data_IF_732123496030
#
_entry.id   IF_732123496030
#
_cell.length_a   1.000
_cell.length_b   1.000
_cell.length_c   1.000
_cell.angle_alpha   90.00
_cell.angle_beta   90.00
_cell.angle_gamma   90.00
#
_symmetry.space_group_name_H-M   'P 1'
#
loop_
_entity.id
_entity.type
_entity.pdbx_description
1 polymer ?
#
# COMPACT_ATOMS: atom_id res chain seq x y z
N UNK A 1 0.51 7.86 24.84
CA UNK A 1 0.95 7.88 23.56
C UNK A 1 1.68 9.40 22.86
N UNK A 2 1.76 8.85 21.79
CA UNK A 2 2.59 10.23 21.02
C UNK A 2 2.86 9.48 19.59
N UNK A 3 3.96 10.43 18.97
CA UNK A 3 4.47 9.58 17.66
C UNK A 3 4.20 8.09 17.49
N UNK A 4 5.06 7.31 18.54
CA UNK A 4 5.49 6.20 18.24
C UNK A 4 3.44 5.02 18.09
N UNK A 5 2.95 6.06 18.77
CA UNK A 5 1.56 5.22 18.15
C UNK A 5 0.80 5.61 16.81
N UNK A 6 1.59 7.00 15.86
CA UNK A 6 1.16 7.34 14.83
C UNK A 6 1.80 6.53 13.73
N UNK A 7 3.06 6.25 14.22
CA UNK A 7 3.77 5.15 13.07
C UNK A 7 3.36 3.61 13.35
N UNK A 8 3.35 3.38 14.49
CA UNK A 8 2.78 2.06 14.23
C UNK A 8 1.35 1.66 13.73
N UNK A 9 0.44 3.12 13.40
CA UNK A 9 -0.42 3.04 12.49
C UNK A 9 0.27 2.71 10.94
N UNK A 10 0.73 3.67 10.54
CA UNK A 10 1.40 3.49 9.08
C UNK A 10 1.75 2.45 8.71
N UNK A 11 1.66 1.62 7.31
CA UNK A 11 2.57 0.82 6.52
C UNK A 11 3.18 1.45 5.60
N UNK A 12 4.15 0.61 5.87
CA UNK A 12 4.74 0.85 4.41
C UNK A 12 4.71 0.16 3.37
N UNK A 13 4.93 0.84 2.46
CA UNK A 13 4.57 0.33 1.02
C UNK A 13 5.71 0.68 0.05
N UNK A 14 6.08 -0.27 -0.45
CA UNK A 14 7.34 -0.02 -1.01
C UNK A 14 6.71 0.44 -2.62
N UNK A 15 7.75 0.98 -3.51
CA UNK A 15 7.52 1.15 -5.20
C UNK A 15 9.09 1.22 -5.71
N UNK A 16 9.15 -0.15 -6.32
CA UNK A 16 9.87 -0.49 -7.54
C UNK A 16 9.59 -0.34 -9.04
N UNK A 17 10.81 0.51 -9.46
CA UNK A 17 11.03 0.96 -10.89
C UNK A 17 11.09 -0.12 -11.40
N UNK A 18 10.33 -0.91 -12.49
CA UNK A 18 10.95 -1.95 -13.27
C UNK A 18 10.85 -1.43 -15.05
N UNK A 19 11.83 -2.00 -15.44
CA UNK A 19 12.55 -1.40 -16.97
C UNK A 19 11.25 -2.31 -17.17
N UNK A 20 10.58 -2.17 -18.34
CA UNK A 20 9.54 -2.75 -19.55
C UNK A 20 10.34 -3.57 -20.41
N UNK A 21 10.72 -4.51 -19.56
CA UNK A 21 11.16 -5.76 -20.04
C UNK A 21 10.95 -7.05 -19.71
N UNK A 22 10.70 -7.98 -20.54
CA UNK A 22 9.81 -9.55 -20.18
C UNK A 22 10.61 -9.74 -18.86
N UNK A 23 9.83 -10.72 -18.19
CA UNK A 23 10.77 -10.83 -16.91
C UNK A 23 10.78 -10.33 -15.79
N UNK A 24 11.05 -8.87 -15.44
CA UNK A 24 11.24 -7.56 -14.78
C UNK A 24 10.51 -7.80 -13.44
N UNK A 25 8.99 -8.31 -13.65
CA UNK A 25 7.98 -8.35 -12.77
C UNK A 25 8.23 -10.10 -11.71
N UNK A 26 9.05 -11.15 -12.79
CA UNK A 26 8.94 -12.40 -12.42
C UNK A 26 9.79 -12.46 -11.26
N UNK A 27 11.44 -12.01 -12.02
CA UNK A 27 12.30 -11.27 -11.18
C UNK A 27 12.31 -10.93 -9.85
N UNK A 28 11.30 -9.99 -9.62
CA UNK A 28 11.07 -9.82 -8.42
C UNK A 28 10.58 -10.51 -7.19
N UNK A 29 9.26 -11.18 -8.13
CA UNK A 29 8.78 -12.30 -7.25
C UNK A 29 9.71 -13.10 -6.51
N UNK A 30 10.49 -13.62 -7.67
CA UNK A 30 11.68 -14.85 -7.31
C UNK A 30 12.52 -14.41 -6.18
N UNK A 31 12.50 -13.43 -6.38
CA UNK A 31 13.69 -12.48 -5.02
C UNK A 31 13.22 -12.69 -3.98
N UNK A 32 11.94 -12.03 -3.56
CA UNK A 32 11.60 -11.70 -2.64
C UNK A 32 11.10 -12.92 -1.83
N UNK A 33 10.31 -14.13 -3.11
CA UNK A 33 10.31 -15.45 -2.50
C UNK A 33 11.40 -16.38 -1.98
N UNK A 34 12.67 -16.19 -2.50
CA UNK A 34 13.89 -16.55 -1.74
C UNK A 34 14.33 -16.02 -0.74
N UNK A 35 13.86 -15.06 -0.31
CA UNK A 35 14.05 -14.74 1.08
C UNK A 35 12.93 -14.61 1.41
N UNK A 36 12.23 -14.93 1.70
CA UNK A 36 10.91 -15.46 2.49
C UNK A 36 10.26 -14.60 2.33
N UNK A 37 9.94 -13.55 1.78
CA UNK A 37 9.19 -12.50 2.23
C UNK A 37 8.20 -12.25 1.14
N UNK A 38 6.72 -12.45 1.52
CA UNK A 38 5.47 -12.82 1.17
C UNK A 38 4.83 -11.32 0.30
N UNK A 39 4.33 -11.12 -1.02
CA UNK A 39 3.47 -10.30 -0.99
C UNK A 39 2.24 -10.00 -0.84
N UNK A 40 1.48 -9.44 0.09
CA UNK A 40 0.36 -9.26 0.53
C UNK A 40 -0.70 -8.39 -0.21
N UNK A 41 -0.08 -7.31 -0.80
CA UNK A 41 -0.71 -6.80 -1.91
C UNK A 41 0.01 -6.39 -2.80
N UNK A 42 -0.26 -5.63 -3.84
CA UNK A 42 0.47 -5.32 -5.34
C UNK A 42 -0.09 -4.85 -6.05
N UNK A 43 0.52 -4.01 -7.19
CA UNK A 43 -0.66 -3.52 -8.02
C UNK A 43 1.04 -2.82 -9.20
N UNK A 44 0.59 -3.36 -10.50
CA UNK A 44 1.62 -2.57 -11.39
C UNK A 44 1.04 -1.70 -12.17
N UNK A 45 1.67 -0.10 -12.07
CA UNK A 45 1.09 0.76 -13.16
C UNK A 45 2.82 1.22 -14.15
N UNK A 46 2.12 0.85 -15.31
CA UNK A 46 2.83 1.02 -16.42
C UNK A 46 2.83 2.83 -17.70
N UNK A 47 3.78 2.92 -18.15
CA UNK A 47 4.02 3.93 -19.55
C UNK A 47 4.71 2.79 -20.34
N UNK A 48 5.24 3.81 -21.08
CA UNK A 48 5.91 3.04 -22.81
C UNK A 48 7.09 2.78 -22.41
N UNK A 49 7.71 2.98 -21.05
CA UNK A 49 9.29 3.06 -20.92
C UNK A 49 9.65 2.22 -19.86
N UNK A 50 8.60 2.61 -18.68
CA UNK A 50 9.02 1.45 -17.47
C UNK A 50 7.26 1.25 -16.49
N UNK A 51 7.75 0.51 -15.76
CA UNK A 51 6.66 0.05 -14.99
C UNK A 51 7.27 -0.12 -13.69
N UNK A 52 5.85 0.84 -12.39
CA UNK A 52 6.34 0.60 -11.21
C UNK A 52 5.34 -0.40 -10.21
N UNK A 53 6.25 -1.08 -9.61
CA UNK A 53 5.72 -1.90 -9.12
C UNK A 53 5.16 -1.34 -7.61
N UNK A 54 4.09 -1.58 -7.35
CA UNK A 54 3.62 -0.91 -5.54
C UNK A 54 3.48 -2.01 -4.64
N UNK A 55 4.28 -2.81 -3.98
CA UNK A 55 3.87 -3.81 -2.61
C UNK A 55 3.56 -3.44 -1.25
N UNK A 56 2.82 -3.92 -0.93
CA UNK A 56 2.90 -4.26 0.70
C UNK A 56 3.45 -5.58 0.76
N UNK A 57 4.43 -5.76 1.41
CA UNK A 57 4.77 -7.25 1.81
C UNK A 57 5.30 -7.27 3.34
N UNK A 58 5.16 -8.68 3.64
CA UNK A 58 5.50 -9.03 5.03
C UNK A 58 6.78 -8.63 5.97
N UNK A 59 7.62 -8.18 5.34
CA UNK A 59 9.39 -8.05 6.27
C UNK A 59 9.34 -6.76 4.75
N UNK A 60 9.54 -5.90 5.63
CA UNK A 60 9.74 -4.54 4.65
C UNK A 60 11.66 -4.42 4.53
N UNK A 61 12.03 -4.60 5.64
CA UNK A 61 13.40 -4.08 5.65
C UNK A 61 14.37 -5.48 5.04
N UNK A 62 13.73 -6.15 4.71
CA UNK A 62 14.58 -7.69 3.91
C UNK A 62 14.14 -7.55 2.83
N UNK A 63 12.93 -6.85 2.56
CA UNK A 63 12.61 -6.97 0.85
C UNK A 63 13.47 -5.67 0.06
N UNK A 64 13.78 -4.55 0.84
CA UNK A 64 14.42 -3.65 0.56
C UNK A 64 15.73 -3.58 0.23
N UNK A 65 16.44 -4.46 1.11
CA UNK A 65 17.97 -4.76 1.22
C UNK A 65 17.87 -6.08 0.24
N UNK A 66 17.44 -7.16 -0.01
CA UNK A 66 17.50 -7.70 -1.52
C UNK A 66 16.86 -7.27 -2.48
N UNK A 67 16.21 -6.40 -2.59
CA UNK A 67 15.93 -5.56 -4.08
C UNK A 67 17.05 -4.50 -4.63
N UNK A 68 17.55 -3.92 -3.04
CA UNK A 68 19.14 -3.20 -3.48
C UNK A 68 19.97 -3.42 -3.73
N UNK A 69 20.30 -4.83 -3.06
CA UNK A 69 21.31 -5.81 -3.83
C UNK A 69 21.61 -6.09 -4.92
N UNK A 70 20.20 -6.32 -5.53
CA UNK A 70 20.12 -6.94 -7.05
C UNK A 70 19.76 -5.37 -8.30
N UNK A 71 20.05 -4.51 -7.71
CA UNK A 71 20.44 -3.00 -8.16
C UNK A 71 18.87 -2.65 -8.84
N UNK A 72 17.96 -3.34 -8.26
CA UNK A 72 16.70 -2.53 -8.22
C UNK A 72 16.32 -0.89 -7.61
N UNK A 73 15.90 -0.09 -8.34
CA UNK A 73 15.80 1.09 -7.56
C UNK A 73 14.37 1.04 -6.76
N UNK A 74 14.16 0.92 -5.31
CA UNK A 74 13.17 0.89 -4.65
C UNK A 74 13.08 2.15 -3.72
N UNK A 75 11.78 2.93 -3.50
CA UNK A 75 11.62 3.74 -2.05
C UNK A 75 10.34 3.53 -1.98
N UNK A 76 10.29 4.06 -0.80
CA UNK A 76 9.27 3.54 0.22
C UNK A 76 7.93 5.13 0.31
N UNK A 77 7.23 4.55 0.98
CA UNK A 77 6.55 5.69 0.99
C UNK A 77 5.21 5.19 2.23
N UNK A 78 4.63 5.97 2.78
CA UNK A 78 3.94 5.39 3.87
C UNK A 78 2.11 5.64 3.50
N UNK A 79 1.33 4.55 3.63
CA UNK A 79 0.32 4.98 3.07
C UNK A 79 -1.07 4.39 4.57
N UNK A 80 -2.35 4.69 4.17
CA UNK A 80 -3.19 3.84 5.26
C UNK A 80 -4.05 2.83 4.45
N UNK A 81 -4.53 1.74 5.22
CA UNK A 81 -5.17 0.65 4.45
C UNK A 81 -7.02 0.81 4.87
N UNK A 82 -7.73 1.21 4.32
CA UNK A 82 -9.09 1.56 4.41
C UNK A 82 -9.99 0.07 4.65
N UNK A 83 -10.72 -0.34 5.79
CA UNK A 83 -11.73 -1.59 5.39
C UNK A 83 -13.06 -1.13 5.24
N UNK A 84 -13.67 -1.27 4.39
CA UNK A 84 -15.04 -1.10 4.36
C UNK A 84 -15.70 -2.43 3.54
N UNK A 85 -16.60 -2.15 3.28
CA UNK A 85 -17.77 -3.41 2.72
C UNK A 85 -17.84 -3.32 1.70
N UNK A 86 -17.67 -4.37 1.19
CA UNK A 86 -17.52 -4.56 -0.97
C UNK A 86 -19.03 -4.67 -1.25
N UNK A 87 -19.13 -3.33 -1.50
CA UNK A 87 -20.96 -3.05 -1.38
C UNK A 87 -21.01 -1.56 -2.26
N UNK A 88 -21.86 -1.91 -3.11
CA UNK A 88 -22.20 -0.48 -3.81
C UNK A 88 -21.80 0.89 -2.64
N UNK A 89 -21.44 2.27 -3.44
CA UNK A 89 -21.16 3.20 -2.96
C UNK A 89 -20.54 3.02 -1.47
N UNK A 90 -20.02 2.26 -1.55
CA UNK A 90 -19.59 2.16 0.17
C UNK A 90 -17.97 2.81 -0.37
N UNK A 91 -17.68 2.39 -0.96
CA UNK A 91 -15.95 3.14 -1.75
C UNK A 91 -16.50 4.91 -1.91
N UNK A 92 -17.26 5.13 -2.35
CA UNK A 92 -18.12 6.30 -2.87
C UNK A 92 -17.55 7.22 -1.56
N UNK A 93 -18.22 6.89 -0.66
CA UNK A 93 -18.66 7.58 0.85
C UNK A 93 -17.54 7.90 1.41
N UNK A 94 -16.53 7.20 1.54
CA UNK A 94 -15.02 7.13 1.77
C UNK A 94 -14.27 7.98 1.16
N UNK A 95 -14.40 7.70 -0.38
CA UNK A 95 -13.68 9.01 -1.06
C UNK A 95 -14.45 10.13 -0.91
N UNK A 96 -15.53 10.66 -0.88
CA UNK A 96 -16.33 11.84 -0.48
C UNK A 96 -16.08 12.32 0.87
N UNK A 97 -15.73 11.86 1.96
CA UNK A 97 -15.12 12.36 3.19
C UNK A 97 -13.60 12.77 2.87
N UNK A 98 -12.81 12.10 2.18
CA UNK A 98 -11.38 12.55 2.18
C UNK A 98 -11.76 13.44 1.23
N UNK A 99 -12.34 13.59 0.05
CA UNK A 99 -12.23 15.03 -0.87
C UNK A 99 -12.71 16.09 -0.18
N UNK A 100 -13.65 15.88 1.20
CA UNK A 100 -14.49 17.15 1.80
C UNK A 100 -12.83 17.99 2.96
N UNK A 101 -12.20 16.40 3.23
CA UNK A 101 -11.60 17.39 4.13
C UNK A 101 -10.42 17.81 3.23
N UNK A 102 -10.70 18.16 2.33
CA UNK A 102 -9.37 19.18 1.14
C UNK A 102 -8.05 18.00 0.76
N UNK A 103 -8.04 16.78 0.94
CA UNK A 103 -7.40 15.67 0.95
C UNK A 103 -6.65 15.50 -0.54
N UNK A 104 -5.93 15.21 -1.18
CA UNK A 104 -5.72 14.46 -2.61
C UNK A 104 -4.88 13.56 -2.29
N UNK A 105 -5.59 12.56 -3.17
CA UNK A 105 -5.05 10.95 -3.20
C UNK A 105 -4.31 10.81 -4.24
N UNK A 106 -3.11 10.56 -4.46
CA UNK A 106 -2.15 10.51 -5.33
C UNK A 106 -2.17 9.41 -5.83
N UNK A 107 -2.24 7.79 -5.43
CA UNK A 107 -2.95 6.99 -5.77
C UNK A 107 -3.96 6.00 -5.04
N UNK A 108 -4.21 5.06 -5.37
CA UNK A 108 -4.80 4.22 -4.54
C UNK A 108 -5.23 2.58 -5.23
N UNK A 109 -5.20 1.68 -4.62
CA UNK A 109 -5.48 0.58 -5.12
C UNK A 109 -5.89 -0.47 -4.16
N UNK A 110 -7.23 -1.78 -4.17
CA UNK A 110 -7.72 -2.33 -3.41
C UNK A 110 -7.77 -3.93 -3.48
N UNK A 111 -7.83 -4.75 -2.74
CA UNK A 111 -8.12 -6.19 -3.05
C UNK A 111 -9.73 -6.55 -2.07
N UNK A 112 -9.97 -7.35 -2.32
CA UNK A 112 -11.12 -8.27 -1.81
C UNK A 112 -10.75 -9.19 -0.72
N UNK A 113 -11.36 -9.03 0.22
CA UNK A 113 -11.07 -10.22 1.44
C UNK A 113 -12.83 -10.51 1.88
N UNK A 114 -13.33 -11.64 1.23
CA UNK A 114 -14.95 -12.05 2.04
C UNK A 114 -15.82 -11.13 1.27
N UNK A 115 -16.53 -10.55 2.59
CA UNK A 115 -17.54 -9.63 2.20
C UNK A 115 -16.95 -7.99 2.80
N UNK A 116 -15.99 -8.27 2.34
CA UNK A 116 -15.14 -6.85 2.74
C UNK A 116 -14.02 -6.33 1.61
N UNK A 117 -13.20 -5.08 1.38
CA UNK A 117 -12.53 -4.53 0.78
C UNK A 117 -11.64 -3.64 1.33
N UNK A 118 -10.40 -4.16 1.07
CA UNK A 118 -9.21 -3.55 1.74
C UNK A 118 -8.52 -2.34 0.65
N UNK A 119 -8.46 -1.18 0.76
CA UNK A 119 -8.24 -0.26 0.27
C UNK A 119 -7.14 0.13 0.37
N UNK A 120 -5.54 0.17 -0.08
CA UNK A 120 -4.48 1.08 -0.17
C UNK A 120 -4.43 2.28 -0.46
N UNK A 121 -4.48 3.90 0.28
CA UNK A 121 -4.60 4.81 -0.06
C UNK A 121 -3.33 5.36 0.26
N UNK A 122 -2.31 6.06 -0.75
CA UNK A 122 -1.70 7.19 -0.53
C UNK A 122 -1.89 8.28 -0.73
N UNK A 123 -2.44 8.83 0.47
CA UNK A 123 -2.99 10.04 0.35
C UNK A 123 -1.56 11.36 0.55
N UNK A 124 -1.68 12.84 0.23
CA UNK A 124 -0.74 14.05 0.48
C UNK A 124 -0.58 14.30 1.60
N UNK A 125 -1.43 13.88 2.49
CA UNK A 125 -0.92 13.61 4.01
C UNK A 125 -1.49 12.20 5.05
N UNK A 126 -0.94 11.73 5.13
CA UNK A 126 -1.36 10.50 5.58
C UNK A 126 -1.76 10.44 6.64
N UNK A 127 -1.23 11.58 8.12
CA UNK A 127 -1.90 11.67 8.97
C UNK A 127 -3.16 12.00 9.20
N UNK A 128 -3.26 13.10 8.20
CA UNK A 128 -4.18 13.81 8.29
C UNK A 128 -5.55 12.97 7.73
N UNK A 129 -5.24 12.07 6.86
CA UNK A 129 -6.36 11.25 6.14
C UNK A 129 -6.81 10.26 6.91
N UNK A 130 -5.78 9.28 7.90
CA UNK A 130 -6.49 8.65 8.89
C UNK A 130 -7.11 9.06 9.77
N UNK A 131 -6.94 10.78 10.48
CA UNK A 131 -7.48 10.89 11.50
C UNK A 131 -8.80 11.56 10.97
N UNK A 132 -9.03 11.78 9.74
CA UNK A 132 -10.29 12.07 9.37
C UNK A 132 -10.92 10.70 9.01
N UNK A 133 -10.64 9.43 8.71
CA UNK A 133 -11.40 8.51 8.23
C UNK A 133 -11.86 7.61 9.30
N UNK A 134 -10.84 8.01 10.85
CA UNK A 134 -11.42 7.55 12.69
C UNK A 134 -12.47 8.48 13.04
N UNK A 135 -12.00 10.11 12.93
CA UNK A 135 -13.36 10.70 13.15
C UNK A 135 -14.43 10.38 12.43
N UNK A 136 -14.84 9.56 11.17
CA UNK A 136 -16.07 9.41 10.70
C UNK A 136 -16.37 7.79 10.81
N UNK A 137 -15.81 7.20 11.82
CA UNK A 137 -15.86 5.84 11.95
C UNK A 137 -15.53 4.77 11.37
N UNK A 138 -14.74 5.12 10.15
CA UNK A 138 -14.43 4.13 9.21
C UNK A 138 -13.25 3.33 9.92
N UNK A 139 -12.92 2.01 9.48
CA UNK A 139 -12.03 1.12 9.89
C UNK A 139 -10.99 1.29 9.22
N UNK A 140 -9.39 1.48 10.19
CA UNK A 140 -8.47 1.14 9.23
C UNK A 140 -7.64 -0.11 9.84
N UNK A 141 -6.92 -0.51 8.96
CA UNK A 141 -6.12 -1.88 9.06
C UNK A 141 -4.54 -1.33 9.61
N UNK A 142 -4.63 -2.42 10.84
CA UNK A 142 -2.93 -2.05 11.41
C UNK A 142 -2.03 -2.69 10.70
N UNK A 143 -0.86 -1.46 10.58
CA UNK A 143 0.35 -2.51 9.33
C UNK A 143 0.58 -4.12 9.69
N UNK A 144 0.61 -4.23 11.20
CA UNK A 144 1.09 -5.51 11.60
C UNK A 144 -0.20 -6.49 11.15
N UNK A 145 -1.63 -5.99 11.12
CA UNK A 145 -2.26 -7.09 10.88
C UNK A 145 -2.50 -7.17 8.73
N UNK A 146 -2.02 -6.39 8.48
CA UNK A 146 -1.88 -6.26 6.73
C UNK A 146 -0.43 -7.42 6.30
N UNK A 147 0.67 -6.92 7.18
CA UNK A 147 1.29 -7.83 6.61
C UNK A 147 1.19 -9.68 7.22
N UNK A 148 0.56 -9.38 7.71
CA UNK A 148 -0.06 -11.06 7.78
C UNK A 148 -0.63 -11.86 6.98
N UNK A 149 -1.59 -11.16 6.46
CA UNK A 149 -2.28 -11.67 5.12
C UNK A 149 -1.37 -12.17 3.69
#
# INVERSE_FOLDING_TARGET
RGLGDVYKRQIKQLSIFLENKKGRFTEVAKILGEAGVNMSAFTVAENSDFGILRLIVSDTDTAIKVLRDRLYAVSVADVVCLHCPNQPGALAKAMDIITSAGIFIEYMYAFSQGEAANVIIRPDNVEKCAEVLKANKLELIAASDLYKL
#
